data_IF_337468512830
#
_entry.id   IF_337468512830
#
_cell.length_a   1.000
_cell.length_b   1.000
_cell.length_c   1.000
_cell.angle_alpha   90.00
_cell.angle_beta   90.00
_cell.angle_gamma   90.00
#
_symmetry.space_group_name_H-M   'P 1'
#
loop_
_entity.id
_entity.type
_entity.pdbx_description
1 polymer ?
#
# COMPACT_ATOMS: atom_id res chain seq x y z
N UNK A 1 -40.28 7.84 -24.53
CA UNK A 1 -39.01 7.17 -24.21
C UNK A 1 -38.48 8.13 -23.17
N UNK A 2 -38.52 7.41 -21.54
CA UNK A 2 -37.75 7.68 -20.83
C UNK A 2 -36.04 7.73 -20.82
N UNK A 3 -35.19 8.83 -21.30
CA UNK A 3 -33.91 8.87 -21.03
C UNK A 3 -33.58 8.45 -19.83
N UNK A 4 -33.18 6.96 -20.01
CA UNK A 4 -32.31 6.20 -18.37
C UNK A 4 -30.95 7.33 -18.49
N UNK A 5 -30.68 8.32 -17.28
CA UNK A 5 -29.89 8.69 -17.26
C UNK A 5 -28.80 7.83 -16.54
N UNK A 6 -27.52 7.49 -16.98
CA UNK A 6 -26.38 6.39 -17.07
C UNK A 6 -26.24 7.16 -15.79
N UNK A 7 -26.77 6.70 -14.93
CA UNK A 7 -25.73 7.28 -13.52
C UNK A 7 -24.20 6.63 -13.38
N UNK A 8 -23.35 7.21 -13.87
CA UNK A 8 -22.19 7.29 -13.44
C UNK A 8 -21.31 6.79 -13.04
N UNK A 9 -21.12 5.48 -12.35
CA UNK A 9 -20.51 4.97 -10.88
C UNK A 9 -19.92 6.20 -10.49
N UNK A 10 -19.64 6.43 -9.24
CA UNK A 10 -18.99 7.21 -8.98
C UNK A 10 -17.26 6.91 -8.92
N UNK A 11 -16.40 7.06 -10.00
CA UNK A 11 -15.35 6.47 -9.96
C UNK A 11 -13.79 7.11 -9.25
N UNK A 12 -13.52 6.47 -8.79
CA UNK A 12 -12.23 6.80 -7.80
C UNK A 12 -10.73 7.01 -8.53
N UNK A 13 -10.69 8.07 -8.21
CA UNK A 13 -9.02 7.96 -8.86
C UNK A 13 -7.82 7.79 -7.98
N UNK A 14 -7.14 7.01 -8.01
CA UNK A 14 -5.90 6.18 -7.18
C UNK A 14 -4.54 6.69 -7.70
N UNK A 15 -3.92 7.00 -7.31
CA UNK A 15 -2.29 7.12 -7.72
C UNK A 15 -1.72 5.70 -6.86
N UNK A 16 -0.55 4.99 -7.69
CA UNK A 16 -0.29 4.30 -7.51
C UNK A 16 1.16 4.08 -7.26
N UNK A 17 1.95 3.88 -6.63
CA UNK A 17 3.58 3.62 -6.44
C UNK A 17 3.82 3.04 -6.38
N UNK A 18 5.13 2.04 -7.30
CA UNK A 18 5.26 1.00 -7.59
C UNK A 18 4.30 0.20 -8.07
N UNK A 19 3.59 0.51 -9.16
CA UNK A 19 2.55 0.36 -9.70
C UNK A 19 2.98 -1.02 -10.55
N UNK A 20 4.18 -1.52 -10.73
CA UNK A 20 4.61 -2.64 -11.71
C UNK A 20 5.48 -3.67 -10.78
N UNK A 21 5.37 -3.31 -9.45
CA UNK A 21 5.73 -4.42 -7.82
C UNK A 21 4.43 -5.69 -8.24
N UNK A 22 4.69 -7.20 -7.75
CA UNK A 22 4.34 -7.90 -7.71
C UNK A 22 3.19 -7.96 -7.07
N UNK A 23 2.70 -6.92 -5.61
CA UNK A 23 1.63 -6.70 -5.54
C UNK A 23 0.80 -5.07 -6.44
N UNK A 24 1.48 -4.37 -6.31
CA UNK A 24 1.34 -2.90 -7.49
C UNK A 24 0.19 -3.52 -8.33
N UNK A 25 0.73 -4.44 -9.27
CA UNK A 25 -0.17 -4.64 -10.60
C UNK A 25 -0.85 -5.24 -10.35
N UNK A 26 -0.95 -6.46 -9.28
CA UNK A 26 -2.71 -7.06 -8.62
C UNK A 26 -3.34 -5.60 -8.02
N UNK A 27 -3.26 -4.84 -7.61
CA UNK A 27 -4.02 -3.75 -7.20
C UNK A 27 -4.44 -3.08 -8.66
N UNK A 28 -3.94 -2.60 -9.59
CA UNK A 28 -3.81 -1.87 -10.96
C UNK A 28 -5.26 -2.98 -11.67
N UNK A 29 -4.86 -4.11 -11.97
CA UNK A 29 -5.75 -5.21 -12.25
C UNK A 29 -7.10 -4.61 -11.84
N UNK A 30 -7.11 -5.00 -10.48
CA UNK A 30 -8.28 -5.07 -9.78
C UNK A 30 -9.03 -3.72 -9.67
N UNK A 31 -8.45 -2.87 -9.85
CA UNK A 31 -9.09 -1.33 -9.91
C UNK A 31 -9.74 -0.91 -11.00
N UNK A 32 -9.14 -1.38 -11.88
CA UNK A 32 -9.20 -1.89 -13.42
C UNK A 32 -10.55 -2.26 -14.09
N UNK A 33 -10.62 -3.39 -13.38
CA UNK A 33 -11.88 -4.60 -13.54
C UNK A 33 -12.77 -4.10 -12.71
N UNK A 34 -12.50 -3.20 -11.23
CA UNK A 34 -14.33 -2.42 -10.91
C UNK A 34 -14.64 -0.94 -11.69
N UNK A 35 -13.73 -0.67 -12.74
CA UNK A 35 -13.89 0.42 -13.48
C UNK A 35 -13.52 1.46 -12.98
N UNK A 36 -12.70 1.71 -12.12
CA UNK A 36 -11.65 2.40 -11.48
C UNK A 36 -10.77 3.20 -12.23
N UNK A 37 -10.58 4.68 -11.94
CA UNK A 37 -9.63 5.49 -12.43
C UNK A 37 -7.99 5.10 -11.88
N UNK A 38 -7.07 4.75 -12.54
CA UNK A 38 -5.50 4.20 -11.71
C UNK A 38 -4.31 5.47 -12.83
N UNK A 39 -3.72 6.30 -11.74
CA UNK A 39 -2.51 7.05 -12.11
C UNK A 39 -0.92 6.05 -12.03
N UNK A 40 -0.50 5.31 -12.56
CA UNK A 40 0.42 4.25 -12.23
C UNK A 40 1.92 5.28 -12.37
N UNK A 41 2.43 5.33 -11.05
CA UNK A 41 4.12 5.52 -12.07
C UNK A 41 4.87 4.75 -11.28
N UNK A 42 5.63 4.35 -12.73
CA UNK A 42 6.68 3.47 -13.23
C UNK A 42 7.72 3.60 -13.91
N UNK A 43 8.59 3.03 -13.69
CA UNK A 43 9.85 3.09 -14.02
C UNK A 43 10.81 3.23 -15.35
N UNK A 44 9.81 2.36 -16.11
CA UNK A 44 9.38 2.07 -17.20
C UNK A 44 8.71 1.23 -17.74
N UNK A 45 7.72 2.45 -18.68
CA UNK A 45 6.34 2.41 -18.91
C UNK A 45 6.15 1.08 -20.49
N UNK A 46 7.25 0.86 -20.69
CA UNK A 46 7.60 -0.58 -21.64
C UNK A 46 7.43 -1.37 -21.20
N UNK A 47 7.70 -1.67 -20.24
CA UNK A 47 7.95 -3.41 -19.36
C UNK A 47 6.72 -3.22 -18.47
N UNK A 48 5.98 -2.12 -18.12
CA UNK A 48 4.74 -1.77 -17.25
C UNK A 48 3.60 -2.45 -18.61
N UNK A 49 3.50 -1.86 -19.73
CA UNK A 49 2.67 -1.92 -20.62
C UNK A 49 2.48 -3.54 -21.20
N UNK A 50 3.71 -4.34 -20.93
CA UNK A 50 4.15 -5.80 -21.27
C UNK A 50 2.91 -6.30 -20.38
N UNK A 51 2.58 -5.84 -19.24
CA UNK A 51 2.49 -6.74 -18.04
C UNK A 51 0.70 -6.29 -17.74
N UNK A 52 0.60 -5.17 -18.10
CA UNK A 52 -0.83 -3.91 -17.92
C UNK A 52 -1.14 -3.55 -18.82
N UNK A 53 -2.02 -4.34 -19.94
CA UNK A 53 -2.59 -3.63 -21.34
C UNK A 53 -3.30 -2.21 -21.50
N UNK A 54 -2.81 -1.45 -22.02
CA UNK A 54 -3.58 -0.24 -21.86
C UNK A 54 -5.09 0.15 -22.05
N UNK A 55 -5.08 0.48 -21.17
CA UNK A 55 -7.10 0.84 -20.66
C UNK A 55 -7.11 2.28 -20.59
N UNK A 56 -8.47 2.76 -20.98
CA UNK A 56 -8.80 3.96 -21.12
C UNK A 56 -9.05 4.61 -19.99
N UNK A 57 -8.88 4.03 -18.02
CA UNK A 57 -8.88 4.52 -17.12
C UNK A 57 -7.27 4.68 -16.44
N UNK A 58 -6.53 4.12 -17.20
CA UNK A 58 -4.95 4.18 -16.60
C UNK A 58 -4.29 4.87 -17.71
N UNK A 59 -3.66 6.06 -16.79
CA UNK A 59 -2.49 6.83 -17.09
C UNK A 59 -1.40 6.28 -16.73
N UNK A 60 -0.40 5.64 -17.34
CA UNK A 60 0.66 5.52 -16.96
C UNK A 60 2.15 7.02 -17.27
N UNK A 61 2.43 7.22 -15.42
CA UNK A 61 3.61 7.82 -15.67
C UNK A 61 4.94 7.28 -15.41
N UNK A 62 5.75 7.96 -16.77
CA UNK A 62 7.39 7.11 -16.73
C UNK A 62 7.89 7.64 -15.69
N UNK A 63 8.23 7.23 -14.21
CA UNK A 63 9.54 8.07 -13.97
C UNK A 63 9.25 7.32 -12.35
N UNK A 64 10.61 8.09 -10.96
CA UNK A 64 10.25 7.39 -9.87
C UNK A 64 9.66 8.83 -9.20
N UNK A 65 9.44 8.47 -8.32
CA UNK A 65 8.83 9.53 -7.22
C UNK A 65 9.49 10.50 -6.93
N UNK A 66 10.93 9.75 -6.43
CA UNK A 66 12.22 11.06 -6.00
C UNK A 66 12.95 11.42 -6.97
N UNK A 67 12.45 11.30 -8.61
CA UNK A 67 13.19 11.67 -9.71
C UNK A 67 11.98 13.13 -10.45
N UNK A 68 10.94 12.88 -10.30
CA UNK A 68 9.78 13.62 -10.60
C UNK A 68 10.14 15.40 -9.82
N UNK A 69 10.07 16.09 -10.75
CA UNK A 69 10.26 17.47 -10.25
C UNK A 69 8.40 17.72 -9.38
N UNK A 70 8.51 18.57 -8.56
CA UNK A 70 7.10 19.32 -7.72
C UNK A 70 6.53 19.10 -8.31
N UNK A 71 6.25 19.88 -9.62
CA UNK A 71 5.80 20.38 -10.11
C UNK A 71 4.83 18.98 -11.33
N UNK A 72 5.33 18.26 -11.52
CA UNK A 72 5.12 16.52 -12.02
C UNK A 72 4.36 15.85 -11.13
N UNK A 73 4.76 16.12 -9.87
CA UNK A 73 4.39 15.09 -9.11
C UNK A 73 3.00 15.73 -8.35
N UNK A 74 2.91 17.11 -8.49
CA UNK A 74 1.87 17.64 -7.65
C UNK A 74 0.80 17.50 -8.83
N UNK A 75 1.01 17.49 -10.14
CA UNK A 75 -0.02 16.96 -11.38
C UNK A 75 -0.28 15.59 -11.30
N UNK A 76 0.47 14.76 -11.32
CA UNK A 76 -0.02 13.04 -10.76
C UNK A 76 -0.92 13.23 -9.59
N UNK A 77 -0.36 13.74 -8.25
CA UNK A 77 -1.12 13.88 -7.46
C UNK A 77 -2.67 14.21 -7.35
N UNK A 78 -2.51 15.63 -8.12
CA UNK A 78 -4.09 16.34 -8.34
C UNK A 78 -5.39 15.00 -8.42
N UNK A 79 -6.37 15.59 -8.25
CA UNK A 79 -7.52 14.92 -8.53
C UNK A 79 -7.38 13.75 -8.26
N UNK A 80 -6.89 12.78 -7.57
CA UNK A 80 -6.60 11.58 -6.98
C UNK A 80 -7.50 11.69 -5.36
N UNK A 81 -8.29 10.48 -5.52
CA UNK A 81 -9.04 10.02 -3.78
C UNK A 81 -8.12 9.41 -2.98
N UNK A 82 -7.32 8.80 -3.77
CA UNK A 82 -6.46 8.06 -2.86
C UNK A 82 -4.86 7.40 -3.60
N UNK A 83 -4.29 8.00 -2.97
CA UNK A 83 -2.71 7.24 -2.95
C UNK A 83 -2.30 6.67 -2.24
N UNK A 84 -1.92 5.03 -3.21
CA UNK A 84 -1.28 3.84 -2.52
C UNK A 84 0.39 3.86 -2.97
N UNK A 85 0.93 3.62 -1.65
CA UNK A 85 2.35 3.30 -1.71
C UNK A 85 2.62 1.85 -1.67
N UNK A 86 3.06 1.03 -3.19
CA UNK A 86 3.60 -0.42 -3.09
C UNK A 86 4.94 -0.30 -3.19
N UNK A 87 5.63 0.79 -2.80
CA UNK A 87 7.34 1.06 -2.93
C UNK A 87 7.70 -0.46 -2.14
N UNK A 88 8.38 -0.81 -2.61
CA UNK A 88 9.55 -2.00 -1.71
C UNK A 88 10.94 -2.19 -2.42
N UNK A 89 12.13 -2.20 -1.40
CA UNK A 89 13.04 -2.57 -1.86
C UNK A 89 13.60 -3.70 -2.64
N UNK A 90 14.33 -4.20 -3.87
CA UNK A 90 14.58 -5.08 -4.56
C UNK A 90 15.43 -5.93 -3.77
N UNK A 91 15.07 -6.91 -3.81
CA UNK A 91 15.93 -8.42 -2.25
C UNK A 91 17.54 -8.73 -3.16
N UNK A 92 17.87 -7.91 -3.78
CA UNK A 92 19.50 -7.88 -4.44
C UNK A 92 20.28 -6.79 -3.49
N UNK A 93 21.41 -7.64 -3.59
CA UNK A 93 22.35 -6.33 -2.87
C UNK A 93 22.65 -5.19 -3.01
N UNK A 94 22.29 -4.81 -4.20
CA UNK A 94 21.99 -3.78 -4.89
C UNK A 94 20.76 -3.37 -4.24
N UNK A 95 19.90 -3.48 -4.66
CA UNK A 95 18.31 -2.90 -3.84
C UNK A 95 18.27 -2.67 -2.76
N UNK A 96 19.34 -3.48 -1.82
CA UNK A 96 19.07 -3.38 -0.32
C UNK A 96 20.09 -2.34 0.49
N UNK A 97 21.21 -2.47 -0.39
CA UNK A 97 22.21 -1.50 0.39
C UNK A 97 22.47 -0.01 -0.81
N UNK A 98 22.24 -0.20 -1.60
CA UNK A 98 22.29 0.73 -2.96
C UNK A 98 21.31 2.32 -2.37
N UNK A 99 21.17 3.14 -3.21
CA UNK A 99 20.66 4.07 -3.14
C UNK A 99 19.62 3.98 -4.25
N UNK A 100 18.18 4.58 -3.77
CA UNK A 100 17.91 5.27 -2.56
C UNK A 100 17.86 4.19 -1.31
N UNK A 101 18.45 4.74 -0.14
CA UNK A 101 18.06 4.02 1.29
C UNK A 101 16.90 4.45 2.04
N UNK A 102 15.99 5.17 1.60
CA UNK A 102 15.11 5.66 2.15
C UNK A 102 13.77 5.80 1.50
N UNK A 103 13.65 4.81 0.01
CA UNK A 103 12.85 4.85 -1.06
C UNK A 103 11.43 5.20 -0.44
N UNK A 104 11.12 4.21 0.15
CA UNK A 104 9.55 4.37 1.37
C UNK A 104 9.65 5.49 1.47
N UNK A 105 10.05 5.78 2.44
CA UNK A 105 10.34 7.20 3.60
C UNK A 105 9.92 8.35 2.55
N UNK A 106 11.26 8.89 1.76
CA UNK A 106 10.73 10.15 0.93
C UNK A 106 10.06 10.09 0.17
N UNK A 107 9.24 9.21 -0.70
CA UNK A 107 8.42 9.03 -1.48
C UNK A 107 7.55 9.29 -0.80
N UNK A 108 6.83 8.72 0.31
CA UNK A 108 5.93 8.72 1.02
C UNK A 108 5.55 10.56 1.70
N UNK A 109 6.68 11.07 2.02
CA UNK A 109 6.67 12.34 2.64
C UNK A 109 6.54 13.83 1.32
N UNK A 110 7.02 13.29 0.34
CA UNK A 110 6.45 13.65 -1.20
C UNK A 110 4.93 13.82 -1.36
N UNK A 111 4.65 12.60 -1.45
CA UNK A 111 3.01 12.27 -1.21
C UNK A 111 2.54 13.43 -0.04
N UNK A 112 2.86 13.05 0.73
CA UNK A 112 1.91 14.31 2.25
C UNK A 112 2.31 15.17 2.21
N UNK A 113 3.12 16.17 1.60
CA UNK A 113 3.74 17.17 1.25
C UNK A 113 3.27 17.82 0.20
N UNK A 114 3.03 17.13 -0.85
CA UNK A 114 2.50 17.46 -2.02
C UNK A 114 0.70 17.51 -2.06
N UNK A 115 -0.28 16.37 -0.94
CA UNK A 115 -1.05 16.68 -0.77
C UNK A 115 -1.83 18.08 0.35
N UNK A 116 -0.23 18.58 1.51
CA UNK A 116 -0.71 18.78 1.97
C UNK A 116 -0.29 20.73 1.49
N UNK A 117 -0.45 20.73 0.15
CA UNK A 117 -0.32 21.97 -0.50
C UNK A 117 -1.17 22.24 -1.73
N UNK A 118 -2.42 21.13 -1.31
CA UNK A 118 -3.17 21.43 -2.23
C UNK A 118 -4.24 21.87 -1.94
N UNK A 119 -5.33 22.78 -2.30
CA UNK A 119 -6.88 23.24 -1.66
C UNK A 119 -7.71 22.03 -1.83
N UNK A 120 -8.33 21.16 -0.86
CA UNK A 120 -8.91 20.32 -1.03
C UNK A 120 -10.04 20.01 -0.47
N UNK A 121 -11.33 19.85 -1.49
CA UNK A 121 -12.88 19.75 -0.74
C UNK A 121 -12.80 18.94 0.28
N UNK A 122 -11.86 17.58 0.13
CA UNK A 122 -11.83 16.08 1.02
C UNK A 122 -10.22 15.65 1.44
N UNK A 123 -10.39 14.71 2.40
CA UNK A 123 -9.07 14.43 2.53
C UNK A 123 -8.96 13.17 1.42
N UNK A 124 -7.31 13.16 1.20
CA UNK A 124 -7.06 12.02 0.66
C UNK A 124 -6.47 10.96 0.83
N UNK A 125 -7.41 9.62 0.31
CA UNK A 125 -7.24 8.10 1.63
C UNK A 125 -5.45 8.01 1.04
N UNK A 126 -5.10 7.91 2.16
CA UNK A 126 -3.27 7.61 1.78
C UNK A 126 -3.39 5.73 2.10
N UNK A 127 -2.77 4.96 1.75
CA UNK A 127 -2.35 3.19 2.10
C UNK A 127 -1.10 3.22 1.61
N UNK A 128 -0.33 3.00 2.83
CA UNK A 128 1.00 2.46 2.81
C UNK A 128 0.81 0.51 3.16
N UNK A 129 1.62 0.39 1.96
CA UNK A 129 2.00 -1.46 2.30
C UNK A 129 2.74 -1.11 2.72
N UNK A 130 2.72 -1.80 4.19
CA UNK A 130 4.08 -2.10 5.45
C UNK A 130 4.17 -3.58 5.12
N UNK A 131 4.56 -3.86 6.49
CA UNK A 131 5.25 -5.31 6.37
C UNK A 131 4.55 -5.61 8.26
N UNK A 132 4.36 -7.21 8.51
CA UNK A 132 4.16 -7.24 9.58
C UNK A 132 5.32 -7.41 10.80
N UNK A 133 6.28 -7.25 10.20
CA UNK A 133 7.78 -7.12 10.71
C UNK A 133 7.74 -5.20 11.50
N UNK A 134 6.89 -4.48 10.94
CA UNK A 134 6.65 -3.28 11.31
C UNK A 134 5.90 -3.02 12.41
N UNK A 135 5.90 -2.83 13.57
CA UNK A 135 5.60 -2.64 15.18
C UNK A 135 4.94 -1.18 14.72
N UNK A 136 3.54 -1.09 15.39
CA UNK A 136 3.07 0.14 16.03
C UNK A 136 3.70 1.05 16.41
N UNK A 137 3.93 2.30 15.67
CA UNK A 137 4.77 3.54 16.49
C UNK A 137 4.34 3.68 17.68
N UNK A 138 2.27 3.92 17.61
CA UNK A 138 1.96 4.04 19.36
C UNK A 138 2.19 3.39 20.43
N UNK A 139 2.81 1.87 19.66
CA UNK A 139 3.14 0.82 21.02
C UNK A 139 1.62 -0.35 21.27
N UNK A 140 0.89 0.05 20.47
CA UNK A 140 -0.41 -0.81 21.14
C UNK A 140 -0.09 -2.51 20.29
N UNK A 141 0.85 -2.91 19.65
CA UNK A 141 0.72 -4.27 19.26
C UNK A 141 1.07 -5.50 20.43
N UNK A 142 0.91 -6.68 20.21
CA UNK A 142 1.17 -7.10 21.90
C UNK A 142 2.67 -7.32 21.92
N UNK A 143 3.21 -8.16 22.55
CA UNK A 143 4.10 -7.84 22.87
C UNK A 143 5.28 -9.07 22.26
N UNK A 144 6.06 -9.05 21.26
CA UNK A 144 6.59 -10.05 20.64
C UNK A 144 7.59 -10.78 21.80
N UNK A 145 7.56 -12.41 21.33
CA UNK A 145 8.16 -13.07 21.66
C UNK A 145 9.92 -12.83 21.69
N UNK A 146 10.92 -12.94 22.81
CA UNK A 146 12.08 -12.38 22.87
C UNK A 146 13.01 -12.72 21.69
N UNK A 147 13.06 -13.95 21.32
CA UNK A 147 13.55 -14.74 19.61
C UNK A 147 13.32 -13.52 18.82
N UNK A 148 11.89 -13.39 18.37
CA UNK A 148 11.55 -12.04 17.53
C UNK A 148 12.10 -10.54 17.66
N UNK A 149 12.16 -10.11 18.58
CA UNK A 149 12.27 -9.09 19.29
C UNK A 149 13.83 -9.21 18.61
N UNK A 150 14.88 -10.30 19.23
CA UNK A 150 16.50 -10.14 18.56
C UNK A 150 16.52 -10.13 17.17
N UNK A 151 15.62 -11.08 16.10
CA UNK A 151 15.40 -10.95 15.09
C UNK A 151 15.02 -9.60 14.28
N UNK A 152 14.31 -9.37 15.18
CA UNK A 152 13.76 -7.73 14.40
C UNK A 152 14.61 -6.41 14.37
N UNK A 153 15.65 -6.50 15.62
CA UNK A 153 17.00 -5.95 15.82
C UNK A 153 17.75 -5.98 15.22
N UNK A 154 18.37 -7.60 14.69
CA UNK A 154 18.83 -7.53 13.85
C UNK A 154 19.07 -7.35 12.70
N UNK A 155 17.37 -7.42 12.27
CA UNK A 155 17.10 -7.33 10.64
C UNK A 155 16.93 -5.84 10.51
N UNK A 156 16.58 -4.46 11.82
CA UNK A 156 16.61 -3.30 11.67
C UNK A 156 17.86 -2.57 11.36
N UNK A 157 18.87 -3.08 11.79
CA UNK A 157 20.73 -3.18 11.87
C UNK A 157 21.05 -3.53 10.49
N UNK A 158 20.71 -4.37 9.98
CA UNK A 158 21.47 -5.14 8.99
C UNK A 158 20.81 -4.86 7.62
N UNK A 159 19.43 -4.59 7.69
CA UNK A 159 18.84 -4.40 6.41
C UNK A 159 18.12 -3.02 6.37
N UNK A 160 19.00 -1.94 5.75
CA UNK A 160 17.91 -0.45 5.25
C UNK A 160 16.40 -0.37 4.88
N UNK A 161 16.27 -1.56 3.89
CA UNK A 161 14.42 -1.62 3.92
C UNK A 161 13.49 -1.50 4.35
N UNK A 162 14.18 -2.70 6.06
CA UNK A 162 13.40 -2.26 7.08
C UNK A 162 13.66 -1.14 8.16
N UNK A 163 14.37 -0.52 8.16
CA UNK A 163 14.06 0.77 8.84
C UNK A 163 13.70 1.59 8.24
N UNK A 164 13.53 1.78 6.80
CA UNK A 164 12.91 2.92 5.61
C UNK A 164 11.18 2.39 6.22
N UNK A 165 11.08 0.98 6.03
CA UNK A 165 9.61 0.66 6.39
C UNK A 165 8.85 1.21 7.73
N UNK A 166 10.04 0.81 8.86
CA UNK A 166 9.86 1.78 10.04
C UNK A 166 9.36 3.04 9.94
N UNK A 167 10.39 4.04 9.46
CA UNK A 167 10.29 5.07 9.06
C UNK A 167 9.10 5.56 8.46
N UNK A 168 8.66 5.03 7.48
CA UNK A 168 7.61 5.21 6.79
C UNK A 168 6.59 5.35 7.67
N UNK A 169 6.14 4.26 8.37
CA UNK A 169 4.77 4.02 9.24
C UNK A 169 5.24 5.02 10.59
N UNK A 170 6.31 5.41 10.93
CA UNK A 170 6.27 6.07 11.95
C UNK A 170 5.80 7.93 11.53
N UNK A 171 6.02 7.94 9.95
CA UNK A 171 5.63 9.39 9.07
C UNK A 171 4.43 9.76 9.67
N UNK A 172 3.51 8.36 8.73
CA UNK A 172 2.06 8.94 8.82
C UNK A 172 2.02 8.49 10.50
N UNK A 173 2.14 7.90 11.70
CA UNK A 173 1.26 7.60 12.55
C UNK A 173 1.87 8.98 13.73
N UNK A 174 2.95 9.68 13.55
CA UNK A 174 3.17 10.21 13.97
C UNK A 174 3.72 12.24 13.85
N UNK A 175 3.91 12.08 12.50
CA UNK A 175 4.32 13.04 11.63
C UNK A 175 3.17 14.02 11.31
N UNK A 176 2.06 13.21 9.99
CA UNK A 176 1.00 13.50 9.65
C UNK A 176 0.08 13.60 11.12
N UNK A 177 -0.18 11.90 11.78
CA UNK A 177 -0.92 12.08 12.97
C UNK A 177 -2.40 11.75 12.50
N UNK A 178 -3.48 12.14 13.44
CA UNK A 178 -4.93 11.89 13.18
C UNK A 178 -5.55 13.50 12.95
N UNK A 179 -4.86 14.33 13.21
CA UNK A 179 -5.55 16.11 12.77
C UNK A 179 -5.22 16.26 11.44
N UNK A 180 -4.63 15.58 10.77
CA UNK A 180 -4.33 15.98 8.63
C UNK A 180 -5.43 16.24 8.77
N UNK A 181 -6.00 17.82 8.34
CA UNK A 181 -7.27 17.74 7.84
C UNK A 181 -7.54 17.11 6.30
N UNK A 182 -6.42 17.01 5.31
CA UNK A 182 -6.35 16.90 4.16
C UNK A 182 -5.59 15.68 3.83
N UNK A 183 -5.25 14.52 4.95
CA UNK A 183 -4.46 13.05 4.62
C UNK A 183 -5.57 12.59 5.80
N UNK A 184 -5.62 11.35 5.48
CA UNK A 184 -6.72 10.01 5.88
C UNK A 184 -5.57 9.15 5.69
N UNK A 185 -5.18 8.06 6.88
CA UNK A 185 -4.12 7.02 6.36
C UNK A 185 -4.84 5.55 6.98
N UNK A 186 -4.14 4.65 6.09
CA UNK A 186 -3.99 3.11 6.37
C UNK A 186 -2.57 2.69 6.06
N UNK A 187 -1.65 2.32 6.91
CA UNK A 187 -0.88 1.33 6.81
C UNK A 187 -1.19 -0.12 7.08
N UNK A 188 -1.22 -0.75 5.81
CA UNK A 188 -1.50 -2.38 5.48
C UNK A 188 -0.38 -3.47 5.82
N UNK A 189 -0.40 -4.12 6.83
CA UNK A 189 1.15 -5.37 7.14
C UNK A 189 1.09 -6.73 6.90
N UNK A 190 0.70 -6.78 5.80
CA UNK A 190 0.71 -8.42 5.54
C UNK A 190 2.13 -9.01 6.02
N UNK A 191 1.53 -10.33 6.27
CA UNK A 191 2.72 -11.18 7.13
C UNK A 191 3.50 -11.91 5.56
N UNK A 192 3.35 -13.15 5.95
CA UNK A 192 4.26 -13.84 4.66
C UNK A 192 3.46 -13.79 3.47
N UNK A 193 4.22 -13.02 2.52
CA UNK A 193 3.48 -12.89 1.00
C UNK A 193 4.06 -14.10 -0.03
N UNK A 194 2.93 -14.40 -0.23
CA UNK A 194 3.13 -15.83 -1.22
C UNK A 194 2.39 -15.52 -2.75
N UNK A 195 2.55 -15.89 -3.52
CA UNK A 195 1.80 -16.48 -4.92
C UNK A 195 0.51 -16.80 -4.91
N UNK A 196 -0.75 -16.26 -5.50
CA UNK A 196 -2.03 -16.98 -6.21
C UNK A 196 -2.90 -15.44 -5.96
N UNK A 197 -4.32 -16.51 -6.33
CA UNK A 197 -5.81 -15.62 -6.79
C UNK A 197 -6.11 -14.80 -5.50
N UNK A 198 -6.95 -14.54 -5.36
CA UNK A 198 -7.88 -13.83 -4.44
C UNK A 198 -8.46 -15.16 -3.66
N UNK A 199 -8.14 -15.06 -2.34
CA UNK A 199 -8.85 -16.09 -1.57
C UNK A 199 -9.67 -15.80 -0.46
N UNK A 200 -10.44 -16.34 0.65
CA UNK A 200 -10.58 -15.54 1.78
C UNK A 200 -9.53 -15.59 2.84
N UNK A 201 -9.79 -14.41 3.11
CA UNK A 201 -8.67 -14.03 4.52
C UNK A 201 -9.72 -12.90 5.47
N UNK A 202 -8.80 -12.89 6.53
CA UNK A 202 -9.50 -12.30 7.27
C UNK A 202 -8.17 -11.22 7.39
N UNK A 203 -8.92 -9.80 8.42
CA UNK A 203 -7.92 -8.93 8.82
C UNK A 203 -7.91 -8.37 10.52
N UNK A 204 -7.13 -8.65 10.69
CA UNK A 204 -6.66 -8.27 12.46
C UNK A 204 -6.26 -6.64 12.67
N UNK A 205 -6.55 -6.62 13.96
CA UNK A 205 -5.69 -4.97 14.30
C UNK A 205 -4.50 -5.06 14.35
N UNK A 206 -4.02 -6.58 14.88
CA UNK A 206 -2.21 -6.43 15.39
C UNK A 206 -2.31 -7.61 14.69
N UNK A 207 -0.99 -7.41 14.38
CA UNK A 207 0.04 -8.95 14.31
C UNK A 207 -0.15 -9.97 15.08
N UNK A 208 -0.22 -11.17 14.41
CA UNK A 208 -0.60 -12.45 14.98
C UNK A 208 0.94 -13.19 15.92
N UNK A 209 1.07 -13.74 16.72
CA UNK A 209 2.27 -14.15 17.44
C UNK A 209 3.22 -15.02 15.57
N UNK A 210 4.76 -15.06 15.55
CA UNK A 210 5.20 -15.69 14.36
C UNK A 210 5.60 -14.89 13.21
N UNK A 211 6.94 -14.68 13.09
CA UNK A 211 7.25 -13.60 12.21
C UNK A 211 7.50 -14.30 10.95
N UNK A 212 7.47 -15.84 10.81
CA UNK A 212 7.61 -16.46 9.89
C UNK A 212 6.65 -17.76 9.11
N UNK A 213 5.66 -17.25 9.76
CA UNK A 213 4.86 -18.27 10.17
C UNK A 213 3.44 -18.60 10.59
N UNK A 214 3.18 -17.25 11.40
CA UNK A 214 1.85 -16.45 12.39
C UNK A 214 0.90 -16.53 11.25
N UNK A 215 1.14 -16.03 9.71
CA UNK A 215 0.09 -16.71 8.88
C UNK A 215 0.73 -16.14 7.39
N UNK A 216 0.47 -16.38 6.62
CA UNK A 216 0.49 -16.11 5.33
C UNK A 216 -0.73 -15.28 4.39
N UNK A 217 -0.14 -14.16 3.40
CA UNK A 217 -1.18 -13.83 2.22
C UNK A 217 -0.91 -13.66 1.21
N UNK A 218 -1.96 -13.93 0.23
CA UNK A 218 -1.45 -13.72 -1.30
C UNK A 218 -1.61 -12.51 -1.61
N UNK A 219 -0.71 -12.05 -2.57
CA UNK A 219 -0.02 -10.88 -2.77
C UNK A 219 -1.67 -9.90 -3.41
N UNK A 220 -2.58 -11.15 -4.19
CA UNK A 220 -3.68 -10.48 -4.56
C UNK A 220 -4.92 -10.43 -3.47
N UNK A 221 -5.04 -11.39 -2.08
CA UNK A 221 -5.54 -10.35 -1.33
C UNK A 221 -5.18 -9.38 -0.77
N UNK A 222 -3.43 -9.08 -0.59
CA UNK A 222 -3.38 -7.68 -0.05
C UNK A 222 -3.80 -6.28 -0.75
N UNK A 223 -3.66 -6.88 -2.32
CA UNK A 223 -3.99 -6.12 -3.08
C UNK A 223 -5.91 -5.96 -3.17
N UNK A 224 -6.38 -6.98 -3.28
CA UNK A 224 -7.90 -6.41 -2.65
C UNK A 224 -8.25 -6.09 -1.70
N UNK A 225 -7.50 -5.87 -0.88
CA UNK A 225 -7.94 -5.11 1.04
C UNK A 225 -7.77 -3.96 0.57
N UNK A 226 -6.51 -3.50 -0.03
CA UNK A 226 -6.15 -2.08 -0.16
C UNK A 226 -6.94 -1.66 -1.27
N UNK A 227 -7.75 -2.45 -2.38
CA UNK A 227 -8.82 -1.79 -2.98
C UNK A 227 -10.45 -1.42 -2.37
N UNK A 228 -10.36 -2.45 -1.60
CA UNK A 228 -11.46 -2.68 -0.60
C UNK A 228 -12.23 -1.32 0.14
N UNK A 229 -10.06 -1.05 0.78
CA UNK A 229 -10.25 0.52 2.02
C UNK A 229 -10.52 1.56 1.00
N UNK A 230 -9.82 1.89 -0.58
CA UNK A 230 -10.12 2.84 -0.98
C UNK A 230 -11.80 2.58 -1.68
N UNK A 231 -12.75 1.60 -2.30
CA UNK A 231 -13.80 1.91 -2.23
C UNK A 231 -14.86 1.73 -1.59
N UNK A 232 -14.51 1.21 -0.27
CA UNK A 232 -15.78 0.96 0.68
C UNK A 232 -15.74 1.68 1.97
N UNK A 233 -16.41 2.93 2.21
CA UNK A 233 -16.02 4.28 3.55
C UNK A 233 -16.45 3.56 4.76
N UNK A 234 -17.15 2.55 4.84
CA UNK A 234 -17.01 1.55 6.07
C UNK A 234 -15.88 0.68 6.70
N UNK A 235 -15.18 0.14 5.35
CA UNK A 235 -14.17 -0.20 5.44
C UNK A 235 -12.41 0.84 5.97
N UNK A 236 -13.43 1.37 5.41
CA UNK A 236 -12.31 2.92 5.53
C UNK A 236 -12.28 3.40 6.93
N UNK A 237 -13.26 3.68 7.50
CA UNK A 237 -13.83 4.33 8.59
C UNK A 237 -13.25 3.06 9.72
N UNK A 238 -13.37 2.04 9.55
CA UNK A 238 -13.11 0.78 10.27
C UNK A 238 -11.22 0.93 10.58
N UNK A 239 -11.05 1.47 10.12
CA UNK A 239 -9.31 1.09 9.79
C UNK A 239 -8.36 2.71 9.48
N UNK A 240 -9.23 3.75 9.81
CA UNK A 240 -8.71 4.90 9.53
C UNK A 240 -7.69 5.04 10.72
N UNK A 241 -6.35 5.87 10.47
CA UNK A 241 -5.63 5.81 11.43
C UNK A 241 -4.53 4.57 12.05
N UNK A 242 -4.88 3.11 11.83
CA UNK A 242 -4.81 1.99 11.90
C UNK A 242 -3.85 1.37 11.31
N UNK A 243 -3.87 0.04 11.76
CA UNK A 243 -2.10 -0.54 10.92
C UNK A 243 -2.45 -1.96 10.64
N UNK A 244 -3.61 -2.36 10.16
CA UNK A 244 -4.41 -3.85 10.11
C UNK A 244 -3.65 -4.78 9.27
N UNK A 245 -4.02 -5.92 9.47
CA UNK A 245 -2.75 -7.31 9.44
C UNK A 245 -3.83 -8.32 8.12
N UNK A 246 -3.72 -8.27 6.90
CA UNK A 246 -4.60 -8.90 6.41
C UNK A 246 -3.76 -10.60 6.13
N UNK A 247 -4.72 -11.76 6.59
CA UNK A 247 -3.87 -13.15 6.28
C UNK A 247 -4.92 -13.97 5.56
N UNK A 248 -4.24 -15.01 4.76
CA UNK A 248 -5.62 -15.74 4.31
C UNK A 248 -5.86 -17.04 5.73
N UNK A 249 -7.24 -17.31 5.43
CA UNK A 249 -7.82 -18.20 5.91
C UNK A 249 -7.10 -19.66 5.50
N UNK A 250 -6.82 -20.51 6.16
CA UNK A 250 -6.06 -21.68 6.11
C UNK A 250 -7.42 -22.83 5.44
N UNK A 251 -7.32 -22.79 4.60
CA UNK A 251 -8.52 -24.11 4.38
C UNK A 251 -8.04 -24.72 5.25
N UNK A 252 -8.94 -25.35 6.41
CA UNK A 252 -8.61 -27.14 6.61
C UNK A 252 -8.97 -27.66 5.39
N UNK A 253 -8.01 -28.79 5.12
CA UNK A 253 -8.60 -30.05 4.03
C UNK A 253 -9.69 -30.74 5.01
N UNK A 254 -10.72 -30.93 4.43
CA UNK A 254 -11.80 -31.75 5.31
C UNK A 254 -11.13 -33.33 4.73
N UNK A 255 -10.18 -34.19 5.29
CA UNK A 255 -10.32 -35.53 5.29
C UNK A 255 -8.65 -35.32 5.74
N UNK A 256 -8.16 -36.71 6.30
CA UNK A 256 -8.52 -37.77 6.49
C UNK A 256 -8.94 -38.29 7.91
N UNK A 257 -10.46 -39.08 8.25
CA UNK A 257 -10.72 -40.35 8.84
C UNK A 257 -10.34 -41.59 8.32
#
# INVERSE_FOLDING_TARGET
>A
MATTEEVTPNTTTTLILGASGNTGRRLVEQLLADKQNVKAIVRSKERFQEIIPDHEQLQVIESTALEMTDADFKEAVTGCNAVVSCLGHNLTLKGVYGKPRALVTDSLKKVCTTIQELDLEKPVKVVLMGSNGVANPKGTDNTRPLRERFLLSAVRALTPPHRDNEAAAAYLSKDIGEEASNIEWVVVRPDGLIEGDVSKYEVFDKPLPGLFGGGETTRANVAHFMKTLILNDDMWKKWLYQMPVPENIKEVKKGEE
#
